data_IF_012385131238
#
_entry.id   IF_012385131238
#
_cell.length_a   1.000
_cell.length_b   1.000
_cell.length_c   1.000
_cell.angle_alpha   90.00
_cell.angle_beta   90.00
_cell.angle_gamma   90.00
#
_symmetry.space_group_name_H-M   'P 1'
#
loop_
_entity.id
_entity.type
_entity.pdbx_description
1 polymer ?
#
# COMPACT_ATOMS: atom_id res chain seq x y z
N UNK A 1 10.45 -4.26 -15.66
CA UNK A 1 10.76 -4.54 -14.71
C UNK A 1 10.38 -6.68 -14.58
N UNK A 2 10.42 -7.01 -13.95
CA UNK A 2 9.60 -8.29 -13.91
C UNK A 2 8.74 -7.94 -11.95
N UNK A 3 7.61 -8.62 -12.66
CA UNK A 3 6.45 -7.61 -11.50
C UNK A 3 6.37 -8.73 -10.66
N UNK A 4 6.05 -9.15 -9.37
CA UNK A 4 5.53 -9.71 -8.26
C UNK A 4 4.22 -10.05 -8.02
N UNK A 5 3.65 -11.29 -8.23
CA UNK A 5 2.55 -11.57 -7.86
C UNK A 5 2.18 -12.82 -6.74
N UNK A 6 1.22 -13.04 -6.53
CA UNK A 6 0.88 -14.00 -5.78
C UNK A 6 -0.29 -14.72 -6.61
N UNK A 7 -0.34 -16.14 -6.67
CA UNK A 7 -1.46 -16.98 -6.87
C UNK A 7 -2.79 -16.64 -6.27
N UNK A 8 -3.83 -16.44 -6.21
CA UNK A 8 -4.96 -16.04 -5.11
C UNK A 8 -6.11 -17.46 -6.49
N UNK A 9 -6.29 -17.78 -7.14
CA UNK A 9 -7.08 -18.82 -7.25
C UNK A 9 -6.57 -20.00 -8.45
N UNK A 10 -6.61 -21.11 -8.10
CA UNK A 10 -6.63 -22.41 -8.60
C UNK A 10 -7.38 -23.82 -8.94
N UNK A 11 -8.06 -24.06 -9.65
CA UNK A 11 -8.72 -25.33 -9.95
C UNK A 11 -8.90 -26.22 -9.03
N UNK A 12 -7.61 -26.60 -8.65
CA UNK A 12 -6.44 -27.87 -8.46
C UNK A 12 -5.25 -28.19 -8.57
N UNK A 13 -4.77 -29.03 -7.60
CA UNK A 13 -2.90 -29.04 -7.56
C UNK A 13 -3.15 -30.54 -6.66
N UNK A 14 -1.79 -31.22 -7.07
CA UNK A 14 -1.40 -32.32 -6.63
C UNK A 14 -1.03 -31.56 -5.08
N UNK A 15 -0.85 -33.11 -4.60
CA UNK A 15 0.21 -32.84 -3.23
C UNK A 15 1.89 -32.76 -3.69
N UNK A 16 2.57 -32.03 -3.03
CA UNK A 16 3.75 -31.97 -3.47
C UNK A 16 4.06 -30.34 -4.54
N UNK A 17 3.60 -30.28 -5.11
CA UNK A 17 2.88 -29.23 -6.27
C UNK A 17 1.92 -28.05 -6.15
N UNK A 18 2.15 -27.28 -4.95
CA UNK A 18 0.85 -26.64 -4.78
C UNK A 18 1.05 -25.57 -6.03
N UNK A 19 -0.07 -24.43 -6.05
CA UNK A 19 0.16 -22.89 -6.63
C UNK A 19 0.86 -22.02 -6.21
N UNK A 20 1.90 -22.00 -4.78
CA UNK A 20 2.51 -21.30 -4.04
C UNK A 20 4.29 -21.78 -4.82
N UNK A 21 4.62 -22.41 -5.31
CA UNK A 21 5.60 -23.15 -5.60
C UNK A 21 5.87 -21.98 -7.19
N UNK A 22 4.79 -21.38 -7.53
CA UNK A 22 4.87 -20.61 -9.07
C UNK A 22 5.65 -19.18 -8.24
N UNK A 23 5.55 -18.86 -7.23
CA UNK A 23 6.06 -17.39 -6.04
C UNK A 23 7.53 -16.98 -6.14
N UNK A 24 8.49 -18.27 -5.87
CA UNK A 24 9.87 -18.24 -5.60
C UNK A 24 10.33 -19.39 -6.78
N UNK A 25 10.71 -19.11 -8.04
CA UNK A 25 11.20 -19.53 -9.16
C UNK A 25 12.91 -19.83 -9.05
N UNK A 26 12.85 -20.81 -7.96
CA UNK A 26 13.91 -21.17 -7.55
C UNK A 26 14.73 -22.55 -8.37
N UNK A 27 15.70 -22.53 -8.45
CA UNK A 27 16.20 -24.25 -8.99
C UNK A 27 15.75 -25.65 -9.05
N UNK A 28 15.10 -25.28 -7.88
CA UNK A 28 14.77 -26.64 -6.91
C UNK A 28 12.99 -26.67 -6.70
N UNK A 29 12.10 -25.55 -7.06
CA UNK A 29 10.83 -25.53 -7.43
C UNK A 29 10.46 -26.16 -7.96
N UNK A 30 9.53 -27.29 -7.58
CA UNK A 30 9.14 -28.22 -8.54
C UNK A 30 7.40 -27.63 -9.19
N UNK A 31 7.25 -26.66 -9.24
CA UNK A 31 6.13 -25.64 -10.01
C UNK A 31 4.87 -26.09 -9.40
N UNK A 32 3.56 -26.17 -10.10
CA UNK A 32 2.66 -26.41 -10.34
C UNK A 32 2.26 -27.40 -11.24
N UNK A 33 1.30 -28.11 -10.42
CA UNK A 33 0.49 -29.22 -11.25
C UNK A 33 -0.69 -29.50 -11.20
N UNK A 34 -1.73 -29.93 -11.86
CA UNK A 34 -3.09 -29.97 -10.96
C UNK A 34 -3.21 -31.02 -10.67
N UNK A 35 -4.47 -31.58 -10.03
CA UNK A 35 -4.82 -32.84 -9.50
C UNK A 35 -5.14 -33.52 -10.72
N UNK A 36 -4.91 -34.95 -10.49
CA UNK A 36 -5.06 -35.87 -11.32
C UNK A 36 -6.05 -36.23 -11.92
N UNK A 37 -6.51 -36.03 -12.88
CA UNK A 37 -8.25 -36.28 -13.89
C UNK A 37 -8.53 -35.24 -13.86
N UNK A 38 -8.30 -33.63 -13.93
CA UNK A 38 -8.91 -32.96 -13.56
C UNK A 38 -10.12 -32.25 -15.06
N UNK A 39 -10.88 -31.94 -14.83
CA UNK A 39 -11.64 -30.91 -15.47
C UNK A 39 -11.28 -30.29 -16.33
N UNK A 40 -11.28 -29.99 -17.75
CA UNK A 40 -10.82 -28.52 -18.81
C UNK A 40 -12.23 -27.70 -19.18
N UNK A 41 -11.72 -26.29 -19.01
CA UNK A 41 -10.43 -26.15 -19.16
C UNK A 41 -10.09 -25.80 -17.15
N UNK A 42 -8.68 -26.03 -16.89
CA UNK A 42 -7.67 -25.26 -15.94
C UNK A 42 -7.84 -24.51 -15.57
N UNK A 43 -7.53 -23.26 -14.41
CA UNK A 43 -7.64 -21.91 -14.12
C UNK A 43 -6.62 -21.66 -13.08
N UNK A 44 -5.94 -20.68 -13.32
CA UNK A 44 -4.96 -20.10 -12.54
C UNK A 44 -5.52 -18.58 -12.55
N UNK A 45 -5.35 -17.58 -11.30
CA UNK A 45 -5.39 -16.43 -11.20
C UNK A 45 -4.50 -15.65 -10.36
N UNK A 46 -3.46 -15.22 -11.43
CA UNK A 46 -2.13 -14.19 -10.82
C UNK A 46 -2.65 -12.91 -10.27
N UNK A 47 -2.66 -12.20 -9.27
CA UNK A 47 -2.61 -10.93 -8.62
C UNK A 47 -1.71 -10.08 -8.65
N UNK A 48 -1.83 -8.70 -8.70
CA UNK A 48 -0.56 -7.76 -9.06
C UNK A 48 -0.62 -6.90 -7.61
N UNK A 49 0.37 -6.63 -7.08
CA UNK A 49 0.55 -5.55 -5.99
C UNK A 49 0.26 -4.27 -7.08
N UNK A 50 -1.15 -4.53 -7.28
CA UNK A 50 -1.55 -3.20 -7.58
C UNK A 50 -2.27 -3.20 -9.18
N UNK A 51 -2.23 -2.06 -9.95
CA UNK A 51 -2.51 -1.69 -11.45
C UNK A 51 -0.99 -1.55 -12.34
N UNK A 52 -1.03 -2.80 -12.65
CA UNK A 52 0.11 -3.09 -13.43
C UNK A 52 0.02 -2.95 -15.62
N UNK A 53 0.75 -2.23 -15.89
CA UNK A 53 1.22 -2.75 -17.62
C UNK A 53 1.67 -3.79 -17.48
N UNK A 54 1.58 -5.29 -18.16
CA UNK A 54 1.52 -6.39 -18.43
C UNK A 54 2.30 -5.67 -19.87
N UNK A 55 3.44 -6.23 -20.13
CA UNK A 55 4.26 -6.38 -21.53
C UNK A 55 4.67 -7.46 -22.28
N UNK A 56 5.40 -8.15 -21.21
CA UNK A 56 5.37 -10.03 -21.65
C UNK A 56 5.08 -10.85 -20.64
N UNK A 57 4.81 -11.97 -21.25
CA UNK A 57 5.06 -12.86 -20.05
C UNK A 57 5.76 -13.86 -20.81
N UNK A 58 6.43 -14.50 -19.92
CA UNK A 58 7.13 -15.87 -20.57
C UNK A 58 6.17 -17.19 -19.53
N UNK A 59 6.04 -18.69 -19.31
CA UNK A 59 5.68 -19.38 -19.07
C UNK A 59 6.30 -21.09 -19.24
N UNK A 60 7.13 -21.22 -18.72
CA UNK A 60 8.06 -22.73 -18.59
C UNK A 60 6.89 -23.70 -18.13
N UNK A 61 6.77 -24.31 -19.17
CA UNK A 61 5.53 -26.00 -19.04
C UNK A 61 6.32 -26.30 -18.32
N UNK A 62 5.62 -27.92 -17.06
CA UNK A 62 6.60 -29.21 -17.18
C UNK A 62 6.69 -29.49 -18.05
N UNK A 63 8.14 -31.07 -17.50
CA UNK A 63 8.38 -31.49 -18.87
C UNK A 63 7.79 -32.76 -19.50
N UNK A 64 6.65 -33.16 -18.55
CA UNK A 64 6.42 -34.01 -18.75
C UNK A 64 4.17 -33.76 -18.65
N UNK A 65 3.73 -32.57 -18.20
CA UNK A 65 2.69 -32.09 -18.36
C UNK A 65 1.71 -31.35 -18.50
N UNK A 66 2.51 -30.84 -20.44
CA UNK A 66 2.68 -29.76 -21.12
C UNK A 66 1.16 -29.16 -21.62
N UNK A 67 0.48 -28.16 -21.26
CA UNK A 67 -0.51 -27.56 -21.41
C UNK A 67 -1.23 -27.47 -23.35
N UNK A 68 -1.42 -28.24 -23.78
CA UNK A 68 -2.00 -27.78 -25.44
C UNK A 68 -2.00 -25.47 -25.81
N UNK A 69 -3.02 -24.92 -25.09
CA UNK A 69 -2.70 -24.19 -25.12
C UNK A 69 -3.18 -23.72 -23.53
N UNK A 70 -2.58 -22.22 -23.68
CA UNK A 70 -3.11 -21.15 -22.33
C UNK A 70 -3.28 -19.79 -22.81
N UNK A 71 -5.08 -19.38 -22.51
CA UNK A 71 -5.37 -18.07 -23.12
C UNK A 71 -5.01 -17.27 -21.70
N UNK A 72 -4.81 -15.84 -21.66
CA UNK A 72 -4.07 -14.96 -20.99
C UNK A 72 -5.73 -13.87 -21.04
N UNK A 73 -6.24 -13.61 -19.87
CA UNK A 73 -6.96 -13.17 -19.70
C UNK A 73 -6.82 -11.86 -18.43
N UNK A 74 -6.64 -10.84 -19.03
CA UNK A 74 -6.37 -9.37 -18.18
C UNK A 74 -7.72 -9.17 -16.91
N UNK A 75 -7.72 -9.51 -15.79
CA UNK A 75 -8.79 -8.57 -15.16
C UNK A 75 -8.44 -7.04 -14.53
N UNK A 76 -9.28 -6.71 -14.54
CA UNK A 76 -9.56 -5.12 -13.55
C UNK A 76 -11.27 -5.05 -12.75
N UNK A 77 -10.93 -4.31 -11.67
CA UNK A 77 -11.91 -4.40 -10.83
C UNK A 77 -12.56 -2.90 -10.77
N UNK A 78 -13.84 -2.95 -10.25
CA UNK A 78 -14.23 -1.25 -10.22
C UNK A 78 -13.30 -0.41 -9.38
N UNK A 79 -12.94 1.24 -9.17
CA UNK A 79 -13.07 1.93 -8.27
C UNK A 79 -13.70 1.79 -7.30
N UNK A 80 -14.88 1.17 -7.27
CA UNK A 80 -16.09 1.73 -6.09
C UNK A 80 -16.17 -0.03 -5.28
N UNK A 81 -15.50 -0.71 -5.19
CA UNK A 81 -15.23 -1.77 -5.12
C UNK A 81 -14.97 -2.49 -4.22
N UNK A 82 -14.29 -3.39 -3.01
CA UNK A 82 -13.44 -4.18 -2.73
C UNK A 82 -12.53 -4.87 -3.97
N UNK A 83 -11.36 -5.35 -3.88
CA UNK A 83 -10.77 -5.87 -5.58
C UNK A 83 -10.78 -7.31 -4.75
N UNK A 84 -11.30 -7.77 -5.68
CA UNK A 84 -11.67 -9.25 -5.53
C UNK A 84 -11.68 -10.04 -7.10
N UNK A 85 -10.86 -10.98 -7.23
CA UNK A 85 -10.96 -11.76 -8.28
C UNK A 85 -11.98 -12.44 -8.88
N UNK A 86 -13.26 -12.56 -8.24
CA UNK A 86 -14.28 -13.00 -8.61
C UNK A 86 -15.21 -12.06 -8.94
N UNK A 87 -15.08 -10.55 -9.22
CA UNK A 87 -15.47 -9.39 -9.13
C UNK A 87 -14.67 -8.76 -10.50
N UNK A 88 -13.95 -8.85 -10.65
CA UNK A 88 -12.91 -8.58 -11.99
C UNK A 88 -13.76 -9.17 -13.08
N UNK A 89 -13.62 -8.05 -14.22
CA UNK A 89 -13.80 -7.93 -15.40
C UNK A 89 -12.80 -8.62 -16.32
N UNK A 90 -12.95 -9.64 -17.13
CA UNK A 90 -11.98 -10.36 -17.38
C UNK A 90 -12.20 -9.97 -19.17
N UNK A 91 -10.71 -9.86 -19.52
CA UNK A 91 -10.57 -9.09 -21.34
C UNK A 91 -9.84 -10.19 -21.79
N UNK A 92 -9.68 -11.18 -22.33
CA UNK A 92 -9.04 -11.60 -23.40
C UNK A 92 -7.71 -11.13 -24.19
N UNK A 93 -6.60 -11.33 -23.46
CA UNK A 93 -5.11 -10.56 -24.53
C UNK A 93 -4.06 -11.30 -25.16
N UNK A 94 -4.63 -12.76 -25.17
CA UNK A 94 -3.56 -13.65 -25.90
C UNK A 94 -3.92 -14.98 -25.95
N UNK A 95 -2.90 -15.73 -26.45
CA UNK A 95 -2.98 -17.32 -25.95
C UNK A 95 -1.28 -17.52 -26.18
N UNK A 96 -1.00 -18.24 -25.64
CA UNK A 96 0.30 -19.37 -25.90
C UNK A 96 -0.23 -20.68 -26.02
N UNK A 97 0.60 -21.30 -26.93
CA UNK A 97 0.51 -22.46 -28.13
C UNK A 97 1.57 -23.60 -27.76
N UNK A 98 1.39 -24.61 -27.10
CA UNK A 98 2.74 -25.35 -26.97
C UNK A 98 2.74 -26.45 -28.33
N UNK A 99 3.87 -27.14 -28.48
CA UNK A 99 3.48 -28.27 -29.36
C UNK A 99 4.15 -29.57 -29.14
N UNK A 100 4.15 -30.20 -29.28
CA UNK A 100 4.21 -31.78 -29.23
C UNK A 100 5.61 -32.10 -29.49
N UNK A 101 6.29 -31.82 -28.55
CA UNK A 101 7.87 -32.56 -28.91
C UNK A 101 8.43 -33.46 -29.21
N UNK A 102 9.30 -33.42 -29.98
CA UNK A 102 9.66 -34.79 -30.94
C UNK A 102 10.89 -35.42 -30.09
N UNK A 103 10.93 -36.97 -30.85
CA UNK A 103 11.29 -37.59 -29.97
C UNK A 103 13.20 -37.07 -29.61
N UNK A 104 13.73 -36.76 -28.63
CA UNK A 104 14.64 -36.90 -27.95
C UNK A 104 14.70 -35.56 -27.24
N UNK A 105 14.14 -34.60 -27.20
CA UNK A 105 13.95 -33.58 -26.69
C UNK A 105 13.62 -33.53 -25.28
N UNK A 106 14.29 -33.33 -24.26
CA UNK A 106 13.56 -33.48 -22.65
C UNK A 106 13.62 -31.84 -21.78
N UNK A 107 13.09 -32.18 -21.16
CA UNK A 107 12.73 -30.80 -20.61
C UNK A 107 11.27 -30.06 -20.89
N UNK A 108 11.07 -28.89 -19.91
CA UNK A 108 9.79 -28.12 -20.00
C UNK A 108 9.88 -27.28 -21.55
N UNK A 109 8.87 -26.66 -22.19
CA UNK A 109 8.96 -25.93 -23.12
C UNK A 109 8.86 -23.99 -22.65
N UNK A 110 9.57 -23.18 -22.72
CA UNK A 110 9.42 -22.24 -22.85
C UNK A 110 8.51 -21.09 -23.88
N UNK A 111 7.21 -20.79 -23.15
CA UNK A 111 6.70 -20.29 -24.58
C UNK A 111 6.68 -19.02 -23.95
N UNK A 112 6.70 -17.78 -24.87
CA UNK A 112 6.75 -16.17 -24.43
C UNK A 112 5.52 -15.31 -25.44
N UNK A 113 4.96 -14.16 -24.54
CA UNK A 113 3.91 -13.53 -25.75
C UNK A 113 5.16 -11.96 -25.16
N UNK A 114 4.60 -11.33 -26.24
CA UNK A 114 4.55 -10.03 -25.88
C UNK A 114 3.05 -9.32 -25.82
N UNK A 115 2.91 -8.79 -25.03
CA UNK A 115 1.32 -8.09 -24.87
C UNK A 115 1.39 -7.11 -23.86
N UNK A 116 0.52 -6.19 -24.40
CA UNK A 116 -0.09 -5.03 -23.29
C UNK A 116 -1.19 -4.56 -23.22
N UNK A 117 -0.81 -5.22 -21.96
CA UNK A 117 -2.33 -5.24 -20.76
C UNK A 117 -1.85 -4.90 -19.59
N UNK A 118 -3.13 -3.89 -19.44
CA UNK A 118 -3.16 -2.78 -18.57
C UNK A 118 -4.26 -3.93 -17.32
N UNK A 119 -3.68 -4.04 -16.23
CA UNK A 119 -4.53 -4.95 -15.25
C UNK A 119 -4.05 -5.24 -13.83
N UNK A 120 -5.08 -5.57 -12.99
CA UNK A 120 -5.05 -6.31 -11.19
C UNK A 120 -4.78 -7.58 -11.12
N UNK A 121 -5.68 -8.20 -12.37
CA UNK A 121 -5.60 -9.91 -11.86
C UNK A 121 -5.07 -10.55 -14.03
N UNK A 122 -4.36 -11.71 -13.28
CA UNK A 122 -3.83 -12.40 -14.92
C UNK A 122 -4.42 -13.57 -14.79
N UNK A 123 -5.75 -14.18 -15.30
CA UNK A 123 -6.38 -15.17 -15.58
C UNK A 123 -5.32 -16.09 -16.72
N UNK A 124 -4.78 -17.28 -16.18
CA UNK A 124 -4.83 -18.02 -17.09
C UNK A 124 -5.39 -19.03 -17.09
N UNK A 125 -6.09 -19.56 -18.21
CA UNK A 125 -7.06 -20.43 -18.88
C UNK A 125 -6.19 -21.49 -19.30
N UNK A 126 -6.51 -23.05 -18.77
CA UNK A 126 -5.39 -23.74 -19.57
C UNK A 126 -6.08 -24.86 -20.64
N UNK A 127 -5.83 -25.40 -21.58
CA UNK A 127 -6.31 -26.89 -22.35
C UNK A 127 -5.75 -27.58 -21.78
N UNK A 128 -6.39 -28.96 -22.25
CA UNK A 128 -6.25 -30.17 -22.22
C UNK A 128 -4.70 -30.41 -22.59
N UNK A 129 -3.79 -31.87 -21.80
CA UNK A 129 -2.55 -31.58 -21.95
C UNK A 129 -2.07 -32.06 -23.08
N UNK A 130 -0.76 -31.94 -23.40
CA UNK A 130 -0.26 -32.32 -24.91
C UNK A 130 0.07 -34.08 -24.54
N UNK A 131 -0.74 -35.03 -24.97
CA UNK A 131 -0.32 -36.32 -24.50
C UNK A 131 1.26 -36.61 -24.64
N UNK A 132 1.54 -37.54 -23.56
CA UNK A 132 2.86 -37.41 -22.76
C UNK A 132 3.19 -38.74 -22.19
N UNK A 133 3.92 -39.91 -22.62
CA UNK A 133 3.67 -41.06 -21.91
C UNK A 133 3.76 -41.28 -20.39
N UNK A 134 4.36 -40.32 -19.73
CA UNK A 134 4.78 -40.11 -18.31
C UNK A 134 2.86 -39.60 -17.75
N UNK A 135 2.18 -39.30 -18.67
CA UNK A 135 0.83 -38.61 -18.33
C UNK A 135 -0.15 -39.41 -18.28
N UNK A 136 -0.24 -40.52 -17.50
CA UNK A 136 -1.38 -41.70 -16.92
C UNK A 136 -2.32 -40.59 -16.96
N UNK A 137 -2.76 -39.06 -16.08
CA UNK A 137 -3.71 -38.78 -15.08
C UNK A 137 -4.60 -37.67 -15.91
N UNK A 138 -3.58 -37.43 -17.27
CA UNK A 138 -4.29 -36.20 -18.24
C UNK A 138 -3.88 -35.01 -17.26
N UNK A 139 -3.08 -34.38 -16.74
CA UNK A 139 -2.78 -33.43 -16.13
C UNK A 139 -1.91 -32.45 -16.61
N UNK A 140 -1.76 -31.14 -16.88
CA UNK A 140 -1.21 -30.53 -16.70
C UNK A 140 -0.30 -29.59 -15.71
N UNK A 141 0.71 -29.21 -16.00
CA UNK A 141 1.68 -28.12 -15.10
C UNK A 141 2.07 -27.32 -15.52
N UNK A 142 2.84 -26.12 -14.51
CA UNK A 142 3.76 -25.23 -15.03
C UNK A 142 4.77 -25.42 -14.13
N UNK A 143 5.90 -24.74 -14.67
CA UNK A 143 7.66 -24.84 -13.75
C UNK A 143 7.70 -23.32 -13.17
N UNK A 144 7.41 -22.40 -14.04
CA UNK A 144 7.40 -20.94 -13.80
C UNK A 144 6.96 -20.19 -14.49
N UNK A 145 6.47 -18.99 -14.21
CA UNK A 145 5.75 -17.78 -14.43
C UNK A 145 6.97 -16.42 -14.27
N UNK A 146 7.04 -15.80 -15.37
CA UNK A 146 7.37 -14.64 -15.82
C UNK A 146 6.93 -13.78 -16.20
N UNK A 147 6.38 -12.77 -15.19
CA UNK A 147 5.86 -11.54 -15.60
C UNK A 147 6.41 -10.51 -15.99
N UNK A 148 6.27 -9.68 -16.60
CA UNK A 148 7.21 -8.10 -17.16
C UNK A 148 6.11 -6.88 -17.44
N UNK A 149 6.62 -6.22 -16.85
CA UNK A 149 6.22 -4.84 -17.42
C UNK A 149 6.39 -3.75 -16.25
N UNK A 150 5.42 -2.68 -15.70
CA UNK A 150 5.94 -2.01 -15.29
C UNK A 150 4.20 -1.41 -14.39
N UNK A 151 4.60 -1.02 -13.20
CA UNK A 151 3.64 -0.33 -12.29
C UNK A 151 2.81 0.62 -12.48
N UNK A 152 1.98 1.16 -12.53
CA UNK A 152 0.77 2.27 -12.44
C UNK A 152 0.95 2.86 -11.06
N UNK A 153 2.09 3.37 -10.87
CA UNK A 153 1.54 3.71 -9.19
C UNK A 153 0.39 5.20 -9.14
N UNK A 154 -0.12 6.06 -9.66
CA UNK A 154 -1.52 6.81 -9.74
C UNK A 154 -2.73 6.02 -9.74
N UNK A 155 -2.72 5.13 -10.09
CA UNK A 155 -3.70 3.95 -10.31
C UNK A 155 -4.22 3.31 -9.02
N UNK A 156 -2.83 2.66 -9.22
CA UNK A 156 -2.79 1.83 -7.63
C UNK A 156 -2.69 2.79 -6.29
N UNK A 157 -2.54 3.87 -6.29
CA UNK A 157 -2.90 4.42 -5.37
C UNK A 157 -4.43 4.92 -5.36
N UNK A 158 -5.35 5.08 -6.12
CA UNK A 158 -6.43 5.36 -6.62
C UNK A 158 -7.16 3.75 -6.09
N UNK A 159 -6.95 2.93 -6.76
CA UNK A 159 -7.31 1.60 -6.00
C UNK A 159 -7.50 1.50 -4.24
N UNK A 160 -6.06 1.89 -3.95
CA UNK A 160 -5.94 1.54 -2.57
C UNK A 160 -7.08 2.70 -1.86
N UNK A 161 -7.07 3.99 -2.41
CA UNK A 161 -8.14 5.28 -1.85
C UNK A 161 -9.56 4.77 -1.79
N UNK A 162 -9.77 4.11 -3.24
CA UNK A 162 -11.00 3.29 -3.41
C UNK A 162 -11.64 2.31 -2.43
N UNK A 163 -10.32 1.74 -1.80
CA UNK A 163 -10.87 0.71 -0.75
C UNK A 163 -10.86 1.42 1.03
N UNK A 164 -10.81 2.67 0.61
CA UNK A 164 -10.98 3.79 2.02
C UNK A 164 -12.69 3.75 2.80
N UNK A 165 -13.65 2.84 2.12
CA UNK A 165 -14.60 2.31 3.20
C UNK A 165 -14.57 0.52 3.36
N UNK A 166 -13.50 0.14 3.25
CA UNK A 166 -13.58 -1.22 3.50
C UNK A 166 -11.88 -1.58 3.49
N UNK A 167 -11.08 -1.57 4.65
CA UNK A 167 -9.63 -1.87 4.89
C UNK A 167 -9.64 -3.14 3.97
N UNK A 168 -8.21 -2.75 3.32
CA UNK A 168 -7.93 -4.55 2.33
C UNK A 168 -7.70 -4.50 0.68
N UNK A 169 -6.62 -3.18 0.42
CA UNK A 169 -6.01 -3.63 -0.54
C UNK A 169 -4.91 -4.89 -0.52
N UNK A 170 -4.84 -4.74 0.48
CA UNK A 170 -3.18 -5.83 1.86
C UNK A 170 -3.60 -6.98 2.42
N UNK A 171 -5.34 -6.96 2.81
CA UNK A 171 -5.64 -8.08 3.38
C UNK A 171 -5.77 -9.59 2.53
N UNK A 172 -6.27 -9.46 1.41
CA UNK A 172 -7.42 -9.99 0.23
C UNK A 172 -6.53 -11.43 -0.36
N UNK A 173 -5.02 -10.44 -0.07
CA UNK A 173 -4.22 -11.70 -1.40
C UNK A 173 -2.78 -12.19 -0.22
N UNK A 174 -3.14 -13.36 0.51
CA UNK A 174 -2.21 -14.61 1.07
C UNK A 174 -0.33 -14.09 1.31
N UNK A 175 -0.75 -13.58 2.32
CA UNK A 175 0.27 -13.66 3.60
C UNK A 175 1.45 -13.68 3.69
N UNK A 176 1.92 -12.23 2.62
CA UNK A 176 2.52 -11.87 2.24
C UNK A 176 2.81 -10.19 2.43
N UNK A 177 3.27 -9.80 4.20
CA UNK A 177 3.57 -8.31 4.47
C UNK A 177 3.86 -7.27 3.59
N UNK A 178 3.88 -7.21 2.15
CA UNK A 178 4.04 -6.45 1.07
C UNK A 178 3.92 -4.69 1.59
N UNK A 179 2.97 -4.51 2.76
CA UNK A 179 3.15 -3.46 3.33
C UNK A 179 4.72 -2.77 4.11
N UNK A 180 5.00 -4.24 5.00
CA UNK A 180 6.19 -4.14 5.48
C UNK A 180 7.31 -3.57 4.67
N UNK A 181 7.27 -4.56 3.50
CA UNK A 181 8.31 -5.11 2.29
C UNK A 181 8.78 -3.28 1.28
N UNK A 182 7.32 -3.32 0.99
CA UNK A 182 7.62 -1.72 0.45
C UNK A 182 7.55 -0.64 1.37
N UNK A 183 7.27 -0.53 2.39
CA UNK A 183 7.64 0.72 3.23
C UNK A 183 8.72 0.29 3.82
N UNK A 184 9.52 -0.76 3.91
CA UNK A 184 11.04 -1.24 4.00
C UNK A 184 11.71 -0.62 3.39
N UNK A 185 11.52 -1.10 1.87
CA UNK A 185 12.00 -0.19 1.10
C UNK A 185 11.86 1.04 0.77
N UNK A 186 10.88 1.71 1.17
CA UNK A 186 10.80 3.37 0.91
C UNK A 186 11.86 3.89 1.97
N UNK A 187 11.77 3.03 3.11
CA UNK A 187 12.13 3.60 4.41
C UNK A 187 14.09 3.38 4.41
N UNK A 188 14.51 2.47 3.39
CA UNK A 188 15.61 2.11 3.11
C UNK A 188 16.46 3.37 2.10
N UNK A 189 15.23 3.26 1.34
CA UNK A 189 15.58 4.60 0.14
C UNK A 189 16.09 5.72 0.66
N UNK A 190 14.77 6.24 1.77
CA UNK A 190 15.35 7.24 2.68
C UNK A 190 16.23 7.42 4.49
N UNK A 191 17.14 6.29 4.05
CA UNK A 191 18.59 6.13 4.96
C UNK A 191 17.56 5.88 6.53
N UNK A 192 16.68 5.96 6.49
CA UNK A 192 15.39 5.77 7.94
C UNK A 192 15.28 4.21 7.92
N UNK A 193 15.04 3.75 9.82
CA UNK A 193 14.21 2.44 9.47
C UNK A 193 12.82 2.80 9.40
N UNK A 194 12.31 1.25 8.69
CA UNK A 194 10.91 0.82 8.27
C UNK A 194 9.90 1.65 9.33
N UNK A 195 10.40 1.54 10.93
CA UNK A 195 9.04 2.51 11.40
C UNK A 195 9.37 4.35 11.32
N UNK A 196 10.57 4.73 11.23
CA UNK A 196 10.48 6.38 10.95
C UNK A 196 10.26 6.64 9.61
N UNK A 197 10.02 5.43 8.14
CA UNK A 197 9.89 5.84 7.47
C UNK A 197 8.12 5.65 7.15
N UNK A 198 7.55 4.88 7.83
CA UNK A 198 5.82 4.94 8.11
C UNK A 198 5.36 6.37 8.55
N UNK A 199 5.97 6.85 10.13
CA UNK A 199 5.36 8.18 10.71
C UNK A 199 6.13 9.37 9.27
N UNK A 200 7.42 9.03 8.78
CA UNK A 200 7.44 10.47 8.26
C UNK A 200 6.14 10.74 6.88
N UNK A 201 5.66 9.57 5.96
CA UNK A 201 5.03 9.61 5.69
C UNK A 201 3.46 9.86 5.39
N UNK A 202 3.11 9.46 7.38
CA UNK A 202 2.07 10.40 7.74
C UNK A 202 2.09 11.90 7.98
N UNK A 203 3.03 12.07 8.72
CA UNK A 203 3.39 13.00 9.25
C UNK A 203 3.66 14.18 7.71
N UNK A 204 4.33 13.66 6.79
CA UNK A 204 4.25 14.68 5.22
C UNK A 204 2.88 15.24 4.85
N UNK A 205 1.91 13.64 5.11
CA UNK A 205 0.70 14.07 4.38
C UNK A 205 0.12 15.03 5.38
N UNK A 206 -0.15 14.60 6.64
CA UNK A 206 -1.16 15.62 7.66
C UNK A 206 -0.47 17.00 7.16
N UNK A 207 1.36 17.12 7.09
CA UNK A 207 1.77 18.21 6.77
C UNK A 207 1.43 19.69 5.71
N UNK A 208 0.74 18.12 4.18
CA UNK A 208 0.18 18.68 3.04
C UNK A 208 -1.43 19.06 3.30
N UNK A 209 -1.89 18.04 3.96
CA UNK A 209 -3.53 18.41 4.57
C UNK A 209 -3.44 19.80 5.28
N UNK A 210 -2.79 20.52 5.99
CA UNK A 210 -2.57 21.69 6.97
C UNK A 210 -2.13 22.84 5.69
N UNK A 211 -1.23 22.61 4.50
CA UNK A 211 -0.24 23.31 3.97
C UNK A 211 -2.53 23.81 3.01
N UNK A 212 -2.81 22.71 2.81
CA UNK A 212 -3.95 22.65 2.00
C UNK A 212 -4.89 23.81 2.18
N UNK A 213 -4.97 23.64 3.47
CA UNK A 213 -6.07 24.03 4.36
C UNK A 213 -5.56 25.70 4.69
N UNK A 214 -4.25 26.08 4.45
CA UNK A 214 -3.55 27.23 4.48
C UNK A 214 -3.38 27.46 6.11
N UNK A 215 -3.49 26.54 7.59
CA UNK A 215 -3.27 26.23 8.34
C UNK A 215 -1.14 25.98 8.59
N UNK A 216 -0.91 27.25 8.21
CA UNK A 216 0.97 27.28 8.45
C UNK A 216 1.62 27.50 9.51
N UNK A 217 0.94 27.55 10.65
CA UNK A 217 1.44 26.95 11.80
C UNK A 217 1.47 25.96 12.27
N UNK A 218 0.62 24.78 12.13
CA UNK A 218 0.28 23.17 12.04
C UNK A 218 1.35 22.91 10.66
N UNK A 219 1.57 23.31 9.92
CA UNK A 219 2.69 22.93 8.86
C UNK A 219 3.95 22.78 9.47
N UNK A 220 4.10 24.11 9.78
CA UNK A 220 5.60 24.49 10.44
C UNK A 220 5.74 23.60 12.09
N UNK A 221 4.54 23.32 12.96
CA UNK A 221 5.13 22.07 13.95
C UNK A 221 4.81 20.97 13.29
N UNK A 222 4.28 20.36 12.27
CA UNK A 222 4.24 18.62 11.85
C UNK A 222 5.86 19.03 11.04
N UNK A 223 6.72 20.20 10.57
CA UNK A 223 7.77 20.28 10.11
C UNK A 223 9.12 19.79 10.88
N UNK A 224 8.41 20.56 12.23
CA UNK A 224 9.72 19.82 13.60
C UNK A 224 9.53 18.64 13.72
N UNK A 225 8.61 18.06 14.12
CA UNK A 225 8.23 16.60 14.22
C UNK A 225 8.71 15.59 13.27
N UNK A 226 8.62 16.35 12.00
CA UNK A 226 9.14 15.40 10.77
C UNK A 226 11.06 15.31 10.68
N UNK A 227 11.57 16.38 11.07
CA UNK A 227 12.81 16.32 11.63
C UNK A 227 13.14 15.17 12.34
N UNK A 228 12.33 15.68 13.60
CA UNK A 228 12.91 14.51 15.01
C UNK A 228 12.80 13.43 14.66
N UNK A 229 12.14 12.88 14.21
CA UNK A 229 11.27 11.30 13.39
C UNK A 229 12.78 10.96 12.40
N UNK A 230 13.51 12.03 11.31
CA UNK A 230 14.13 11.15 10.45
C UNK A 230 14.86 11.31 11.25
N UNK A 231 15.90 11.98 11.83
CA UNK A 231 17.04 11.94 13.16
C UNK A 231 17.25 10.91 13.67
N UNK A 232 15.95 10.59 14.39
CA UNK A 232 15.59 9.18 15.45
C UNK A 232 15.83 7.79 14.35
N UNK A 233 15.32 8.19 12.95
CA UNK A 233 15.59 6.83 12.37
C UNK A 233 16.75 6.83 11.82
N UNK A 234 17.15 7.22 11.45
CA UNK A 234 19.15 7.29 10.97
C UNK A 234 19.92 6.83 12.14
N UNK A 235 19.22 6.92 13.75
CA UNK A 235 20.17 6.61 14.44
C UNK A 235 20.02 5.16 14.79
N UNK A 236 18.58 4.90 14.72
CA UNK A 236 18.07 3.51 14.98
C UNK A 236 18.92 2.53 13.73
N UNK A 237 19.07 2.77 12.54
CA UNK A 237 19.25 2.16 11.54
C UNK A 237 20.70 1.81 11.75
N UNK A 238 21.85 3.23 12.39
CA UNK A 238 23.01 3.03 12.91
C UNK A 238 23.43 2.26 13.98
N UNK A 239 22.24 1.74 15.12
CA UNK A 239 22.74 1.15 16.36
C UNK A 239 21.96 -0.53 15.78
N UNK A 240 20.91 -0.52 14.73
CA UNK A 240 21.12 -2.41 14.18
C UNK A 240 21.93 -2.86 13.99
N UNK A 241 22.96 -1.97 12.64
CA UNK A 241 24.03 -2.33 12.61
C UNK A 241 25.08 -2.80 13.49
N UNK A 242 25.38 -1.74 14.38
CA UNK A 242 26.20 -1.95 15.60
C UNK A 242 25.88 -3.08 16.49
N UNK A 243 24.17 -3.40 16.76
CA UNK A 243 24.34 -4.72 17.71
C UNK A 243 24.47 -5.65 16.55
N UNK A 244 24.19 -6.11 15.58
CA UNK A 244 24.09 -6.94 14.80
C UNK A 244 25.81 -7.37 14.86
N UNK A 245 26.70 -6.22 14.55
CA UNK A 245 28.27 -6.43 15.14
C UNK A 245 28.29 -7.18 16.22
N UNK A 246 27.68 -6.74 17.32
CA UNK A 246 27.77 -6.87 18.55
C UNK A 246 27.75 -8.75 19.24
N UNK A 247 26.50 -8.90 18.36
CA UNK A 247 25.83 -10.45 18.51
C UNK A 247 26.87 -11.01 17.99
N UNK A 248 27.38 -11.26 16.28
CA UNK A 248 28.46 -11.64 15.51
C UNK A 248 29.70 -11.73 16.69
N UNK A 249 30.18 -11.21 17.38
CA UNK A 249 31.10 -10.96 18.36
C UNK A 249 31.02 -11.58 19.57
N UNK A 250 29.63 -12.13 20.10
CA UNK A 250 28.93 -12.50 21.55
C UNK A 250 29.46 -11.45 22.54
N UNK A 251 29.75 -10.12 21.93
CA UNK A 251 29.29 -9.55 23.01
C UNK A 251 28.17 -8.85 23.53
N UNK A 252 27.75 -10.10 24.05
CA UNK A 252 25.63 -9.78 24.28
C UNK A 252 25.60 -8.52 25.63
N UNK A 253 26.70 -8.22 26.17
CA UNK A 253 26.49 -7.15 27.01
C UNK A 253 26.60 -5.76 26.06
N UNK A 254 27.04 -5.39 25.48
CA UNK A 254 27.06 -4.15 24.49
C UNK A 254 25.57 -4.38 23.75
N UNK A 255 25.30 -5.76 23.44
CA UNK A 255 24.19 -5.66 22.37
C UNK A 255 22.55 -5.32 23.11
N UNK A 256 23.08 -5.59 24.29
CA UNK A 256 21.76 -5.07 25.58
C UNK A 256 21.52 -4.02 25.70
N UNK A 257 22.74 -3.12 25.85
CA UNK A 257 22.89 -1.82 25.91
C UNK A 257 22.17 -1.21 24.57
N UNK A 258 22.54 -1.23 23.49
CA UNK A 258 22.38 -1.00 22.46
C UNK A 258 21.17 -1.34 21.78
N UNK A 259 20.19 -2.16 22.42
CA UNK A 259 18.88 -2.79 22.22
C UNK A 259 18.34 -1.81 23.20
N UNK A 260 18.55 -1.36 24.29
CA UNK A 260 18.14 -0.63 25.52
C UNK A 260 17.88 1.10 24.74
N UNK A 261 18.94 1.27 24.34
CA UNK A 261 19.38 3.14 23.04
C UNK A 261 17.97 2.63 21.67
N UNK A 262 17.92 1.69 21.45
CA UNK A 262 16.92 1.75 20.27
C UNK A 262 15.81 1.87 20.56
N UNK A 263 15.14 1.15 21.91
CA UNK A 263 14.02 1.03 22.29
C UNK A 263 13.66 2.08 23.32
N UNK A 264 14.58 3.55 23.68
CA UNK A 264 14.16 4.36 23.82
C UNK A 264 13.97 5.47 22.89
N UNK A 265 14.73 5.39 21.58
CA UNK A 265 14.34 5.82 19.96
C UNK A 265 12.61 5.84 19.46
N UNK A 266 12.33 4.72 19.52
CA UNK A 266 11.34 3.97 19.39
C UNK A 266 10.63 4.72 20.25
N UNK A 267 10.17 4.67 21.80
CA UNK A 267 9.35 5.10 22.20
C UNK A 267 8.94 6.94 22.16
N UNK A 268 10.27 7.82 21.83
CA UNK A 268 10.43 9.08 21.33
C UNK A 268 9.95 9.31 20.03
N UNK A 269 9.95 8.69 19.11
CA UNK A 269 9.08 8.17 17.44
C UNK A 269 7.62 8.33 18.15
N UNK A 270 6.97 7.38 18.88
CA UNK A 270 5.98 6.83 19.16
C UNK A 270 5.12 8.17 19.82
N UNK A 271 5.55 8.60 20.31
CA UNK A 271 5.50 10.47 21.44
C UNK A 271 5.43 11.32 20.20
N UNK A 272 6.27 11.19 19.18
CA UNK A 272 6.20 12.21 18.01
C UNK A 272 4.96 12.30 17.39
N UNK A 273 4.78 10.80 16.80
CA UNK A 273 3.30 10.57 16.10
C UNK A 273 2.45 10.76 16.67
N UNK A 274 2.08 10.29 18.15
CA UNK A 274 0.82 10.76 19.00
C UNK A 274 0.98 12.07 18.72
N UNK A 275 1.70 13.11 19.34
CA UNK A 275 1.40 14.54 19.16
C UNK A 275 1.08 14.94 18.02
N UNK A 276 1.69 14.14 16.70
CA UNK A 276 1.04 14.49 15.25
C UNK A 276 -0.30 14.53 15.31
N UNK A 277 -0.66 13.52 15.46
CA UNK A 277 -2.38 12.67 15.59
C UNK A 277 -3.09 13.54 16.51
N UNK A 278 -2.33 14.15 17.29
CA UNK A 278 -3.46 14.84 18.31
C UNK A 278 -3.62 16.38 17.15
N UNK A 279 -4.56 16.58 16.88
CA UNK A 279 -5.15 17.99 16.18
C UNK A 279 -4.94 19.01 17.17
N UNK A 280 -4.49 19.87 17.19
CA UNK A 280 -4.79 20.95 17.33
C UNK A 280 -6.57 20.98 17.46
N UNK A 281 -7.34 21.51 18.93
CA UNK A 281 -8.43 21.08 18.69
C UNK A 281 -9.30 22.02 18.30
N UNK A 282 -10.02 22.06 18.01
CA UNK A 282 -11.02 23.33 17.81
C UNK A 282 -11.01 23.84 19.37
N UNK A 283 -9.98 23.85 20.03
CA UNK A 283 -9.98 25.18 21.18
C UNK A 283 -9.09 26.44 20.73
N UNK A 284 -8.59 26.29 19.87
CA UNK A 284 -8.17 27.39 19.74
C UNK A 284 -9.25 28.71 18.58
N UNK A 285 -10.77 28.05 17.98
CA UNK A 285 -11.30 28.71 17.44
C UNK A 285 -12.20 29.05 18.94
N UNK A 286 -12.52 28.17 19.96
CA UNK A 286 -13.34 28.49 20.93
C UNK A 286 -12.58 29.29 21.74
N UNK A 287 -11.37 29.18 22.21
CA UNK A 287 -10.81 30.13 22.90
C UNK A 287 -11.16 31.48 21.88
N UNK A 288 -10.91 31.87 20.67
CA UNK A 288 -10.60 32.80 20.08
C UNK A 288 -12.59 33.19 19.50
N UNK A 289 -13.45 32.14 19.77
CA UNK A 289 -14.93 32.51 20.02
C UNK A 289 -15.38 33.21 21.83
N UNK A 290 -14.84 32.41 22.45
CA UNK A 290 -15.12 33.30 23.98
C UNK A 290 -14.49 34.19 24.37
N UNK A 291 -12.94 34.67 23.73
CA UNK A 291 -12.82 36.09 23.51
C UNK A 291 -13.76 37.24 23.08
N UNK A 292 -14.00 36.69 21.78
CA UNK A 292 -14.93 37.41 20.85
C UNK A 292 -16.12 37.93 21.75
N UNK A 293 -16.58 36.63 22.43
CA UNK A 293 -18.19 36.45 23.13
C UNK A 293 -18.22 37.36 23.92
N UNK A 294 -16.59 37.51 25.23
CA UNK A 294 -16.40 37.97 26.15
C UNK A 294 -16.59 39.81 26.15
N UNK A 295 -15.51 39.72 24.82
CA UNK A 295 -15.76 41.40 24.25
C UNK A 295 -17.08 41.81 23.50
N UNK A 296 -18.12 41.16 23.30
CA UNK A 296 -18.84 41.63 22.60
C UNK A 296 -19.42 41.78 23.82
N UNK A 297 -20.10 41.39 25.03
CA UNK A 297 -20.60 41.31 26.06
C UNK A 297 -19.92 42.71 27.12
N UNK A 298 -18.97 43.40 26.79
CA UNK A 298 -18.42 44.16 27.19
C UNK A 298 -18.85 45.37 26.50
N UNK A 299 -18.88 45.28 24.79
CA UNK A 299 -18.97 46.55 24.47
C UNK A 299 -20.55 46.93 24.46
N UNK A 300 -21.21 46.00 24.58
CA UNK A 300 -23.33 45.74 25.04
C UNK A 300 -23.40 46.95 25.98
N UNK A 301 -22.20 46.37 27.44
CA UNK A 301 -22.53 47.28 28.32
C UNK A 301 -22.22 48.87 28.04
N UNK A 302 -20.83 48.95 27.20
CA UNK A 302 -20.13 50.38 27.32
C UNK A 302 -21.47 50.96 26.33
N UNK A 303 -22.01 50.34 25.48
CA UNK A 303 -22.89 51.04 24.48
C UNK A 303 -23.87 51.55 25.26
N UNK A 304 -24.58 50.64 26.47
CA UNK A 304 -25.70 50.91 27.28
C UNK A 304 -25.38 52.01 28.40
N UNK A 305 -24.21 52.11 29.00
CA UNK A 305 -23.74 53.14 29.77
C UNK A 305 -23.56 54.51 28.67
N UNK A 306 -23.09 54.58 27.63
CA UNK A 306 -23.09 56.01 26.73
C UNK A 306 -24.74 55.94 26.66
N UNK A 307 -25.25 55.14 26.08
CA UNK A 307 -26.93 55.64 25.47
C UNK A 307 -27.60 56.53 27.08
N UNK A 308 -27.35 56.37 28.53
CA UNK A 308 -27.68 56.18 29.91
C UNK A 308 -27.36 57.88 30.35
N UNK A 309 -25.95 58.35 29.55
CA UNK A 309 -25.29 59.69 29.60
C UNK A 309 -25.05 60.16 28.50
N UNK A 310 -26.61 59.72 27.83
CA UNK A 310 -27.67 61.09 26.43
C UNK A 310 -25.80 61.18 25.31
N UNK A 311 -24.35 60.29 26.16
CA UNK A 311 -23.30 60.71 24.69
C UNK A 311 -24.29 59.34 23.25
N UNK A 312 -24.88 60.10 22.80
CA UNK A 312 -25.11 59.72 21.32
C UNK A 312 -24.22 59.09 20.37
N UNK A 313 -23.12 59.98 20.39
CA UNK A 313 -22.08 60.08 19.39
C UNK A 313 -21.00 58.57 20.06
N UNK A 314 -20.83 58.64 21.10
CA UNK A 314 -19.89 57.34 21.58
C UNK A 314 -20.87 55.79 21.33
N UNK A 315 -21.85 56.53 21.67
CA UNK A 315 -23.13 54.65 21.45
C UNK A 315 -22.85 54.30 19.87
N UNK A 316 -22.96 55.73 18.97
CA UNK A 316 -22.94 54.83 17.36
C UNK A 316 -21.58 54.17 17.23
N UNK A 317 -20.38 55.09 17.94
CA UNK A 317 -19.28 54.35 17.16
C UNK A 317 -19.44 53.20 18.06
N UNK A 318 -19.71 52.29 19.40
CA UNK A 318 -19.39 51.65 20.10
C UNK A 318 -20.92 50.49 19.05
N UNK A 319 -21.59 51.02 18.61
CA UNK A 319 -22.35 49.89 17.92
C UNK A 319 -21.94 49.69 16.38
N UNK A 320 -21.25 50.34 15.84
CA UNK A 320 -20.22 50.31 14.28
C UNK A 320 -19.54 49.30 15.00
N UNK A 321 -18.70 48.85 16.21
CA UNK A 321 -17.62 47.97 16.63
C UNK A 321 -18.44 46.49 16.92
N UNK A 322 -19.52 46.63 17.23
CA UNK A 322 -20.05 45.49 17.78
C UNK A 322 -20.95 44.77 16.65
N UNK A 323 -21.39 45.59 15.72
CA UNK A 323 -21.33 45.17 14.37
C UNK A 323 -20.46 44.11 13.45
N UNK A 324 -18.90 45.01 13.42
CA UNK A 324 -17.84 44.40 12.99
C UNK A 324 -17.41 42.80 13.55
N UNK A 325 -17.36 42.73 15.12
CA UNK A 325 -17.07 41.89 16.00
C UNK A 325 -18.69 40.70 15.44
N UNK A 326 -19.46 41.21 15.59
CA UNK A 326 -20.41 39.91 15.22
C UNK A 326 -20.48 39.27 13.96
N UNK A 327 -20.01 40.33 12.49
CA UNK A 327 -19.79 39.52 11.54
C UNK A 327 -18.41 38.54 11.32
N UNK A 328 -17.27 39.16 12.36
CA UNK A 328 -16.37 37.94 13.02
C UNK A 328 -16.45 36.94 13.52
N UNK A 329 -17.61 36.77 14.69
CA UNK A 329 -17.96 35.97 15.04
C UNK A 329 -18.52 34.66 14.09
N UNK A 330 -19.44 35.31 12.95
CA UNK A 330 -19.74 34.52 12.15
C UNK A 330 -19.21 33.48 10.93
N UNK A 331 -18.05 34.16 11.43
CA UNK A 331 -16.94 33.71 10.06
C UNK A 331 -15.95 32.82 10.74
N UNK A 332 -15.71 32.17 12.25
CA UNK A 332 -15.15 31.52 13.06
C UNK A 332 -15.99 30.35 12.60
N UNK A 333 -15.47 29.28 12.23
CA UNK A 333 -16.66 27.91 12.37
C UNK A 333 -16.06 27.06 13.17
#
# INVERSE_FOLDING_TARGET
MRLPFTVVHCDSFSTGSPPSNLHDATPHSTGWVSAPFPSFPQEIVLAFNGVVAVNRISILSHEHFIPSKIELMAGNVSYREAPSHTKAKYARVGYLKFSKVGPGVQGGQVQRLEVEARCCFLKLCMSAPLGHPKNLCNQIGIADIAVEGDIHVGDSSKLLQAGQQGLGFQMLLHGIDLHEDFLSAEAKSAGVNTMAGKFLRDIQRLKNDSKDREDFEEAMRLSELEKKVRVAGEQILKLEADKRSAVEREDYQIAKTVKSEIDQLNVMMEACMKDALRRPSKASNGEERQKLQDRLSTLEIEKQNAVEREDYTAAKAIKGEIEKLKARLMMVR
#
